data_IF_206265565360
#
_entry.id   IF_206265565360
#
_cell.length_a   1.000
_cell.length_b   1.000
_cell.length_c   1.000
_cell.angle_alpha   90.00
_cell.angle_beta   90.00
_cell.angle_gamma   90.00
#
_symmetry.space_group_name_H-M   'P 1'
#
loop_
_entity.id
_entity.type
_entity.pdbx_description
1 polymer ?
#
# COMPACT_ATOMS: atom_id res chain seq x y z
N UNK A 1 11.26 22.54 46.26
CA UNK A 1 10.31 21.21 45.81
C UNK A 1 9.43 21.46 45.24
N UNK A 2 8.53 22.68 45.06
CA UNK A 2 7.13 22.61 44.04
C UNK A 2 7.45 22.78 42.09
N UNK A 3 8.63 23.95 42.14
CA UNK A 3 9.29 23.56 40.86
C UNK A 3 9.48 22.07 40.13
N UNK A 4 10.31 21.56 40.69
CA UNK A 4 10.87 20.38 40.12
C UNK A 4 9.54 19.48 39.63
N UNK A 5 8.52 19.54 40.65
CA UNK A 5 7.21 18.77 40.48
C UNK A 5 6.65 19.24 39.04
N UNK A 6 6.15 20.40 38.60
CA UNK A 6 5.60 20.44 37.91
C UNK A 6 6.51 20.79 36.66
N UNK A 7 7.76 20.70 36.76
CA UNK A 7 8.90 20.42 35.20
C UNK A 7 8.53 18.95 35.07
N UNK A 8 8.73 17.92 36.15
CA UNK A 8 8.21 16.66 35.80
C UNK A 8 6.77 16.44 35.53
N UNK A 9 5.84 16.52 35.62
CA UNK A 9 4.69 16.70 35.18
C UNK A 9 4.59 17.45 33.21
N UNK A 10 5.21 18.75 33.25
CA UNK A 10 5.12 18.83 32.18
C UNK A 10 5.88 18.30 31.01
N UNK A 11 7.11 17.73 31.70
CA UNK A 11 7.55 16.32 30.63
C UNK A 11 6.93 15.36 30.34
N UNK A 12 6.19 14.84 31.33
CA UNK A 12 5.29 13.51 31.09
C UNK A 12 4.01 13.85 30.40
N UNK A 13 3.79 14.94 30.42
CA UNK A 13 2.84 15.07 29.59
C UNK A 13 2.68 15.43 27.83
N UNK A 14 4.35 15.68 27.74
CA UNK A 14 4.11 15.87 26.45
C UNK A 14 4.79 14.74 25.67
N UNK A 15 5.22 13.54 26.80
CA UNK A 15 5.72 12.86 25.96
C UNK A 15 4.05 11.45 25.65
N UNK A 16 2.94 12.01 26.78
CA UNK A 16 1.96 11.27 26.09
C UNK A 16 0.92 11.99 25.01
N UNK A 17 1.58 13.05 24.45
CA UNK A 17 0.66 13.59 23.58
C UNK A 17 1.36 13.15 21.87
N UNK A 18 2.17 12.99 22.53
CA UNK A 18 3.11 12.60 20.92
C UNK A 18 2.68 11.11 20.27
N UNK A 19 1.86 10.38 20.93
CA UNK A 19 1.42 9.04 20.66
C UNK A 19 0.84 8.56 19.14
N UNK A 20 0.12 9.97 18.51
CA UNK A 20 -0.75 9.59 17.33
C UNK A 20 -0.04 9.41 15.95
N UNK A 21 0.31 8.19 15.67
CA UNK A 21 0.47 7.86 14.37
C UNK A 21 -0.57 8.52 13.38
N UNK A 22 0.14 8.98 12.54
CA UNK A 22 -0.92 9.42 11.18
C UNK A 22 -1.22 8.29 10.61
N UNK A 23 -2.21 7.47 10.57
CA UNK A 23 -2.92 6.43 9.44
C UNK A 23 -2.20 7.21 8.01
N UNK A 24 -1.73 6.10 7.19
CA UNK A 24 -1.25 6.48 5.88
C UNK A 24 -2.72 6.35 5.19
N UNK A 25 -2.50 7.30 4.16
CA UNK A 25 -3.76 7.40 2.72
C UNK A 25 -3.22 6.43 2.01
N UNK A 26 -4.10 5.22 1.54
CA UNK A 26 -4.03 4.59 0.76
C UNK A 26 -4.90 4.42 -0.67
N UNK A 27 -4.23 3.86 -1.35
CA UNK A 27 -5.03 4.38 -2.78
C UNK A 27 -4.89 2.74 -3.43
N UNK A 28 -5.74 1.87 -4.13
CA UNK A 28 -6.19 1.01 -4.55
C UNK A 28 -6.01 0.90 -5.94
N UNK A 29 -5.36 0.95 -6.98
CA UNK A 29 -5.31 0.73 -8.49
C UNK A 29 -5.34 -0.40 -8.67
N UNK A 30 -6.48 -0.58 -9.72
CA UNK A 30 -6.88 -1.90 -10.20
C UNK A 30 -6.84 -1.91 -11.88
N UNK A 31 -6.39 -2.20 -12.65
CA UNK A 31 -6.45 -2.44 -14.25
C UNK A 31 -6.82 -3.56 -14.40
N UNK A 32 -7.76 -4.05 -15.55
CA UNK A 32 -8.74 -4.94 -15.65
C UNK A 32 -7.85 -5.49 -17.04
N UNK A 33 -8.20 -6.80 -17.68
CA UNK A 33 -7.93 -7.34 -18.97
C UNK A 33 -6.76 -7.42 -18.94
N UNK A 34 -5.75 -7.33 -18.09
CA UNK A 34 -4.31 -6.98 -17.81
C UNK A 34 -3.23 -8.35 -17.87
N UNK A 35 -2.58 -8.91 -18.64
CA UNK A 35 -1.74 -10.21 -18.15
C UNK A 35 -0.06 -9.45 -18.40
N UNK A 36 0.62 -10.52 -18.02
CA UNK A 36 2.21 -10.19 -17.63
C UNK A 36 3.03 -10.14 -19.27
N UNK A 37 2.43 -10.90 -19.91
CA UNK A 37 2.72 -10.99 -21.40
C UNK A 37 2.57 -9.68 -22.75
N UNK A 38 1.94 -8.87 -21.55
CA UNK A 38 1.40 -6.90 -22.22
C UNK A 38 1.90 -6.05 -21.51
N UNK A 39 2.70 -6.25 -20.63
CA UNK A 39 3.96 -5.29 -19.38
C UNK A 39 5.24 -5.80 -19.59
N UNK A 40 5.85 -4.70 -19.97
CA UNK A 40 7.14 -4.34 -19.86
C UNK A 40 8.00 -4.70 -18.66
N UNK A 41 7.20 -4.23 -17.80
CA UNK A 41 7.37 -4.22 -16.52
C UNK A 41 8.10 -6.18 -15.69
N UNK A 42 7.47 -6.98 -16.87
CA UNK A 42 7.71 -8.20 -16.42
C UNK A 42 8.40 -8.84 -17.99
N UNK A 43 9.60 -7.87 -18.37
CA UNK A 43 10.54 -8.17 -19.36
C UNK A 43 10.19 -8.53 -20.49
N UNK A 44 8.41 -8.03 -21.09
CA UNK A 44 8.17 -8.13 -22.35
C UNK A 44 8.33 -6.67 -23.23
N UNK A 45 8.84 -6.98 -24.74
CA UNK A 45 9.37 -5.97 -25.26
C UNK A 45 8.12 -4.76 -25.55
N UNK A 46 7.04 -4.96 -25.69
CA UNK A 46 5.98 -4.10 -25.33
C UNK A 46 5.21 -3.71 -24.04
N UNK A 47 4.45 -2.78 -24.17
CA UNK A 47 3.72 -2.06 -22.97
C UNK A 47 4.25 -1.39 -21.82
N UNK A 48 5.21 -0.45 -22.17
CA UNK A 48 5.61 0.14 -21.62
C UNK A 48 4.57 0.99 -20.57
N UNK A 49 4.78 1.17 -19.37
CA UNK A 49 3.95 1.53 -18.08
C UNK A 49 5.18 2.85 -16.97
N UNK A 50 5.42 3.67 -17.51
CA UNK A 50 6.72 4.65 -17.12
C UNK A 50 5.93 5.06 -15.92
N UNK A 51 4.59 5.04 -15.16
CA UNK A 51 4.92 5.57 -13.57
C UNK A 51 4.35 4.17 -13.31
N UNK A 52 3.85 3.24 -13.44
CA UNK A 52 3.99 1.65 -13.26
C UNK A 52 5.07 1.44 -12.26
N UNK A 53 6.41 1.16 -13.55
CA UNK A 53 7.32 1.16 -13.52
C UNK A 53 8.20 1.58 -12.74
N UNK A 54 8.10 3.14 -12.41
CA UNK A 54 8.33 4.18 -11.58
C UNK A 54 8.19 3.24 -10.20
N UNK A 55 6.94 3.37 -9.52
CA UNK A 55 6.56 2.66 -8.83
C UNK A 55 7.02 1.04 -7.95
N UNK A 56 7.07 0.59 -9.00
CA UNK A 56 7.51 -0.43 -8.77
C UNK A 56 9.08 -0.49 -8.77
N UNK A 57 9.95 0.45 -8.98
CA UNK A 57 11.23 0.85 -8.34
C UNK A 57 11.27 0.94 -7.30
N UNK A 58 10.21 2.06 -6.58
CA UNK A 58 10.52 2.47 -5.48
C UNK A 58 9.74 1.87 -4.56
N UNK A 59 9.17 0.65 -4.74
CA UNK A 59 8.20 -0.11 -4.06
C UNK A 59 9.00 -1.78 -4.22
N UNK A 60 7.58 -2.96 -4.14
CA UNK A 60 7.76 -4.00 -4.24
C UNK A 60 6.59 -4.53 -5.45
N UNK A 61 7.56 -5.27 -6.31
CA UNK A 61 6.76 -6.08 -7.10
C UNK A 61 6.43 -7.50 -7.04
N UNK A 62 5.61 -7.85 -7.23
CA UNK A 62 5.20 -9.59 -6.76
C UNK A 62 5.12 -10.45 -8.43
N UNK A 63 5.70 -11.09 -7.99
CA UNK A 63 6.63 -11.72 -9.53
C UNK A 63 5.04 -13.25 -9.57
N UNK A 64 4.65 -13.64 -8.42
CA UNK A 64 3.76 -14.52 -8.69
C UNK A 64 2.48 -14.10 -7.60
N UNK A 65 1.38 -13.17 -8.34
CA UNK A 65 0.42 -12.27 -8.07
C UNK A 65 -0.55 -13.36 -9.12
N UNK A 66 -1.55 -13.79 -8.46
CA UNK A 66 -2.86 -14.89 -9.11
C UNK A 66 -4.08 -13.91 -9.04
N UNK A 67 -4.30 -14.36 -10.01
CA UNK A 67 -6.32 -13.72 -9.67
C UNK A 67 -7.28 -15.10 -9.51
N UNK A 68 -7.74 -14.86 -8.52
CA UNK A 68 -8.68 -16.32 -8.03
C UNK A 68 -9.67 -16.54 -9.41
N UNK A 69 -10.11 -16.07 -10.05
CA UNK A 69 -10.60 -16.44 -11.94
C UNK A 69 -10.27 -15.70 -12.72
N UNK A 70 -10.25 -16.44 -13.67
CA UNK A 70 -10.25 -15.29 -15.17
C UNK A 70 -11.95 -14.76 -15.75
N UNK A 71 -12.56 -14.22 -14.72
CA UNK A 71 -13.85 -13.32 -15.00
C UNK A 71 -14.00 -11.57 -14.30
N UNK A 72 -14.25 -11.03 -14.55
CA UNK A 72 -14.20 -9.67 -13.74
C UNK A 72 -15.21 -9.88 -12.68
N UNK A 73 -16.03 -9.87 -12.48
CA UNK A 73 -16.37 -10.41 -11.32
C UNK A 73 -16.44 -11.03 -10.14
N UNK A 74 -15.73 -12.13 -10.41
CA UNK A 74 -15.14 -13.43 -9.78
C UNK A 74 -13.89 -13.25 -9.57
N UNK A 75 -13.33 -12.08 -10.09
CA UNK A 75 -12.11 -11.88 -9.69
C UNK A 75 -11.76 -10.15 -8.62
N UNK A 76 -13.04 -9.38 -8.87
CA UNK A 76 -13.04 -8.36 -7.69
C UNK A 76 -14.29 -8.97 -6.66
N UNK A 77 -14.79 -9.56 -6.27
CA UNK A 77 -15.68 -10.33 -5.29
C UNK A 77 -14.79 -10.37 -4.12
N UNK A 78 -13.49 -11.22 -4.36
CA UNK A 78 -12.58 -11.26 -3.22
C UNK A 78 -11.89 -10.18 -3.20
N UNK A 79 -11.69 -9.32 -3.61
CA UNK A 79 -10.79 -7.90 -3.46
C UNK A 79 -11.41 -7.62 -2.86
N UNK A 80 -13.02 -7.61 -2.76
CA UNK A 80 -13.51 -6.26 -1.88
C UNK A 80 -14.21 -6.85 -0.67
N UNK A 81 -14.24 -7.66 -0.75
CA UNK A 81 -15.19 -9.11 0.65
C UNK A 81 -13.74 -9.54 1.65
N UNK A 82 -12.86 -9.89 0.73
CA UNK A 82 -11.69 -10.94 1.89
C UNK A 82 -12.28 -12.31 1.62
N UNK A 83 -12.83 -12.81 0.61
CA UNK A 83 -14.06 -14.00 0.97
C UNK A 83 -13.33 -14.46 -0.53
N UNK A 84 -12.95 -15.63 -0.58
CA UNK A 84 -12.26 -16.96 -1.23
C UNK A 84 -13.26 -17.70 -1.56
#
# INVERSE_FOLDING_TARGET
MSKSIHILAFILTNIFLSGATQKPNFVFLLSEDNSIHYLRLYGYEYGKTPNIEKLANEGLTFNHAFSNAPVCSVARSPLATGIL
#
